data_IF_373414419268
#
_entry.id   IF_373414419268
#
_cell.length_a   1.000
_cell.length_b   1.000
_cell.length_c   1.000
_cell.angle_alpha   90.00
_cell.angle_beta   90.00
_cell.angle_gamma   90.00
#
_symmetry.space_group_name_H-M   'P 1'
#
loop_
_entity.id
_entity.type
_entity.pdbx_description
1 polymer ?
#
# COMPACT_ATOMS: atom_id res chain seq x y z
N UNK A 1 17.53 -31.56 16.54
CA UNK A 1 16.88 -30.93 16.10
C UNK A 1 17.24 -29.19 15.71
N UNK A 2 17.98 -28.93 14.78
CA UNK A 2 17.25 -27.55 14.28
C UNK A 2 16.63 -26.48 14.27
N UNK A 3 16.87 -25.77 15.21
CA UNK A 3 15.70 -24.39 15.13
C UNK A 3 15.94 -23.71 14.36
N UNK A 4 14.94 -23.81 13.45
CA UNK A 4 14.32 -23.41 12.62
C UNK A 4 14.05 -21.74 13.11
N UNK A 5 14.81 -20.80 12.67
CA UNK A 5 14.98 -19.60 13.20
C UNK A 5 13.38 -18.85 12.36
N UNK A 6 12.82 -17.82 12.89
CA UNK A 6 12.13 -17.33 12.59
C UNK A 6 12.20 -16.61 11.04
N UNK A 7 11.13 -16.76 9.95
CA UNK A 7 11.12 -15.94 8.71
C UNK A 7 11.49 -14.37 9.37
N UNK A 8 12.64 -13.71 8.28
CA UNK A 8 12.37 -12.43 8.49
C UNK A 8 11.12 -11.19 8.25
N UNK A 9 10.48 -11.91 7.58
CA UNK A 9 9.43 -11.41 6.51
C UNK A 9 8.40 -11.27 8.18
N UNK A 10 8.05 -12.02 8.93
CA UNK A 10 7.42 -12.17 10.11
C UNK A 10 7.97 -10.95 11.00
N UNK A 11 9.27 -11.60 10.98
CA UNK A 11 9.73 -10.30 12.23
C UNK A 11 9.12 -9.07 11.61
N UNK A 12 10.13 -8.41 10.69
CA UNK A 12 9.44 -7.26 10.05
C UNK A 12 7.89 -6.46 9.95
N UNK A 13 7.21 -7.72 9.98
CA UNK A 13 5.61 -7.39 9.81
C UNK A 13 5.21 -7.40 11.39
N UNK A 14 5.83 -8.08 12.05
CA UNK A 14 5.85 -7.46 13.93
C UNK A 14 6.21 -6.19 14.59
N UNK A 15 7.70 -5.65 13.68
CA UNK A 15 8.05 -3.92 13.69
C UNK A 15 7.21 -3.10 13.05
N UNK A 16 6.68 -3.10 11.98
CA UNK A 16 5.69 -2.41 11.33
C UNK A 16 4.60 -2.74 11.89
N UNK A 17 3.77 -3.46 12.20
CA UNK A 17 2.75 -3.38 12.93
C UNK A 17 2.97 -2.59 14.53
N UNK A 18 4.06 -2.95 15.14
CA UNK A 18 4.69 -2.18 16.49
C UNK A 18 4.81 -0.91 16.28
N UNK A 19 5.42 -0.40 15.10
CA UNK A 19 5.39 0.92 14.90
C UNK A 19 3.49 1.54 13.95
N UNK A 20 3.02 1.20 13.37
CA UNK A 20 2.01 1.85 12.82
C UNK A 20 0.63 1.51 14.42
N UNK A 21 0.70 0.67 15.00
CA UNK A 21 -0.32 0.62 16.67
C UNK A 21 0.55 1.73 17.33
N UNK A 22 1.53 1.99 18.07
CA UNK A 22 2.34 3.24 18.30
C UNK A 22 1.37 4.84 17.43
N UNK A 23 1.41 4.74 16.04
CA UNK A 23 1.36 5.67 15.71
C UNK A 23 -0.42 6.08 15.88
N UNK A 24 -1.14 5.31 15.61
CA UNK A 24 -2.58 4.84 15.71
C UNK A 24 -2.59 5.56 17.60
N UNK A 25 -2.10 5.05 18.25
CA UNK A 25 -2.52 5.43 19.66
C UNK A 25 -2.07 6.56 20.10
N UNK A 26 -0.71 7.30 19.36
CA UNK A 26 -0.74 9.01 19.88
C UNK A 26 -1.63 9.73 18.81
N UNK A 27 -2.05 9.59 17.94
CA UNK A 27 -2.98 10.45 16.65
C UNK A 27 -4.25 10.19 16.47
N UNK A 28 -4.51 8.90 16.71
CA UNK A 28 -5.77 8.00 16.16
C UNK A 28 -6.01 7.92 14.56
N UNK A 29 -7.29 8.93 14.41
CA UNK A 29 -7.38 9.20 12.47
C UNK A 29 -6.75 10.06 12.18
N UNK A 30 -5.49 10.79 12.75
CA UNK A 30 -5.09 11.84 11.95
C UNK A 30 -4.07 10.51 11.83
N UNK A 31 -3.48 9.68 11.97
CA UNK A 31 -2.41 8.63 11.72
C UNK A 31 -2.57 8.27 9.82
N UNK A 32 -3.84 8.20 9.52
CA UNK A 32 -4.33 8.41 8.08
C UNK A 32 -3.28 9.43 7.39
N UNK A 33 -3.77 10.50 7.61
CA UNK A 33 -2.50 11.35 6.86
C UNK A 33 -1.42 11.83 7.22
N UNK A 34 -0.94 11.20 8.86
CA UNK A 34 0.67 11.10 8.76
C UNK A 34 1.34 10.22 8.85
N UNK A 35 0.22 8.82 7.89
CA UNK A 35 1.24 7.71 6.88
C UNK A 35 1.96 8.44 5.52
N UNK A 36 0.86 9.47 5.00
CA UNK A 36 0.99 9.47 3.74
C UNK A 36 2.68 9.94 3.17
N UNK A 37 3.26 10.68 3.54
CA UNK A 37 5.26 11.20 4.07
C UNK A 37 5.96 9.51 3.90
N UNK A 38 5.00 8.53 3.82
CA UNK A 38 6.02 7.45 4.00
C UNK A 38 5.48 6.77 2.25
N UNK A 39 4.48 6.91 1.45
CA UNK A 39 4.27 6.58 0.05
C UNK A 39 5.29 7.73 -0.80
N UNK A 40 5.86 8.94 -0.45
CA UNK A 40 6.46 9.80 -1.01
C UNK A 40 8.07 9.20 -0.80
N UNK A 41 8.32 9.19 0.52
CA UNK A 41 9.62 8.45 0.71
C UNK A 41 9.92 7.30 0.14
N UNK A 42 8.99 5.74 -0.05
CA UNK A 42 8.88 4.88 -0.93
C UNK A 42 9.55 5.08 -2.16
N UNK A 43 8.51 5.49 -2.62
CA UNK A 43 8.74 6.10 -4.30
C UNK A 43 10.03 6.66 -4.42
N UNK A 44 10.06 7.60 -3.85
CA UNK A 44 11.79 8.20 -3.85
C UNK A 44 13.23 6.99 -3.99
N UNK A 45 12.64 6.33 -3.18
CA UNK A 45 14.07 5.25 -2.75
C UNK A 45 13.85 4.27 -4.00
N UNK A 46 12.46 4.05 -4.39
CA UNK A 46 12.29 3.29 -5.90
C UNK A 46 12.63 3.28 -6.86
N UNK A 47 12.78 4.86 -7.10
CA UNK A 47 13.16 5.23 -8.42
C UNK A 47 14.17 5.60 -8.47
N UNK A 48 15.32 5.73 -7.58
CA UNK A 48 16.73 6.21 -7.26
C UNK A 48 17.47 4.46 -6.89
N UNK A 49 17.02 4.10 -6.15
CA UNK A 49 17.57 2.73 -5.68
C UNK A 49 17.25 1.43 -6.94
N UNK A 50 15.86 1.49 -7.14
CA UNK A 50 15.41 0.21 -7.58
C UNK A 50 15.44 0.42 -9.10
N UNK A 51 15.52 1.86 -9.75
CA UNK A 51 15.17 1.87 -11.01
C UNK A 51 13.82 1.63 -11.31
N UNK A 52 12.78 2.40 -10.63
CA UNK A 52 11.60 2.30 -10.61
C UNK A 52 10.95 3.48 -11.76
N UNK A 53 11.32 3.28 -13.37
CA UNK A 53 10.20 3.69 -14.50
C UNK A 53 8.72 3.53 -14.20
N UNK A 54 8.09 4.54 -13.34
CA UNK A 54 6.50 4.68 -13.31
C UNK A 54 6.73 6.09 -14.44
N UNK A 55 5.95 5.38 -15.24
CA UNK A 55 5.87 6.35 -16.41
C UNK A 55 4.23 5.82 -16.92
N UNK A 56 3.15 6.95 -17.11
CA UNK A 56 2.29 6.80 -18.07
C UNK A 56 1.27 8.40 -18.29
N UNK A 57 0.30 8.56 -18.54
CA UNK A 57 -0.30 9.73 -19.10
C UNK A 57 -1.63 9.36 -18.27
N UNK A 58 -2.06 8.29 -17.49
CA UNK A 58 -3.21 7.57 -17.45
C UNK A 58 -2.97 7.05 -16.08
N UNK A 59 -3.92 7.11 -14.96
CA UNK A 59 -4.18 6.72 -13.92
C UNK A 59 -3.46 5.29 -13.77
N UNK A 60 -4.39 3.96 -14.37
CA UNK A 60 -4.32 2.94 -14.48
C UNK A 60 -2.98 2.47 -14.97
N UNK A 61 -2.06 3.78 -15.94
CA UNK A 61 -0.92 2.72 -16.81
C UNK A 61 -0.23 3.14 -15.15
N UNK A 62 0.48 4.36 -14.38
CA UNK A 62 0.75 4.74 -12.96
C UNK A 62 0.76 3.45 -12.68
N UNK A 63 -0.32 3.16 -12.12
CA UNK A 63 -1.28 2.15 -11.42
C UNK A 63 -0.53 0.68 -11.22
N UNK A 64 -0.92 0.26 -12.98
CA UNK A 64 -0.22 -1.05 -13.53
C UNK A 64 1.40 -1.25 -13.28
N UNK A 65 1.82 0.27 -13.85
CA UNK A 65 3.40 0.07 -13.59
C UNK A 65 3.89 -0.11 -11.69
N UNK A 66 3.17 0.15 -10.85
CA UNK A 66 3.96 0.04 -9.14
C UNK A 66 3.35 -1.46 -9.18
N UNK A 67 2.19 -1.92 -10.06
CA UNK A 67 0.93 -3.25 -9.62
C UNK A 67 2.42 -4.12 -9.98
N UNK A 68 3.05 -4.55 -10.86
CA UNK A 68 4.24 -5.12 -11.88
C UNK A 68 5.38 -5.30 -10.89
N UNK A 69 5.64 -4.13 -10.42
CA UNK A 69 7.11 -4.37 -9.82
C UNK A 69 6.96 -5.19 -8.19
N UNK A 70 5.50 -4.47 -7.81
CA UNK A 70 5.23 -5.38 -6.34
C UNK A 70 4.68 -6.86 -6.44
N UNK A 71 4.47 -7.06 -8.41
CA UNK A 71 4.15 -8.84 -8.15
C UNK A 71 5.51 -9.48 -8.46
N UNK A 72 5.74 -8.65 -9.64
CA UNK A 72 7.55 -9.14 -10.44
C UNK A 72 8.59 -9.12 -10.01
N UNK A 73 9.35 -7.82 -9.23
CA UNK A 73 10.18 -7.68 -8.80
C UNK A 73 10.60 -7.70 -7.33
N UNK A 74 9.48 -7.43 -6.19
CA UNK A 74 9.80 -7.55 -4.97
C UNK A 74 8.87 -9.04 -4.27
N UNK A 75 7.83 -9.82 -5.30
CA UNK A 75 7.16 -10.39 -4.70
C UNK A 75 6.74 -10.37 -3.54
N UNK A 76 5.94 -8.78 -3.18
CA UNK A 76 5.23 -8.58 -2.30
C UNK A 76 3.94 -8.90 -2.22
N UNK A 77 3.36 -9.56 -3.75
CA UNK A 77 1.75 -9.78 -4.05
C UNK A 77 2.00 -10.78 -4.78
N UNK A 78 0.91 -11.76 -4.58
CA UNK A 78 0.81 -12.72 -5.49
C UNK A 78 0.23 -12.22 -7.05
N UNK A 79 -0.73 -11.35 -6.73
CA UNK A 79 -1.68 -10.96 -7.75
C UNK A 79 -2.12 -9.35 -7.43
N UNK A 80 -2.25 -8.39 -8.35
CA UNK A 80 -2.82 -7.40 -8.39
C UNK A 80 -3.58 -7.04 -9.53
N UNK A 81 -4.77 -6.66 -9.18
CA UNK A 81 -5.99 -6.13 -10.47
C UNK A 81 -6.38 -4.52 -10.14
N UNK A 82 -6.35 -4.20 -10.99
CA UNK A 82 -6.61 -2.70 -11.26
C UNK A 82 -7.94 -2.78 -12.76
N UNK A 83 -9.09 -1.65 -11.80
CA UNK A 83 -10.33 -1.56 -12.59
C UNK A 83 -10.57 -0.31 -12.58
N UNK A 84 -11.21 0.48 -13.55
CA UNK A 84 -11.44 2.00 -13.46
C UNK A 84 -12.34 2.13 -13.90
N UNK A 85 -13.44 2.79 -12.82
CA UNK A 85 -14.78 3.24 -13.68
C UNK A 85 -15.52 4.60 -13.06
N UNK A 86 -15.17 5.44 -14.32
CA UNK A 86 -15.44 7.12 -14.36
C UNK A 86 -14.09 7.23 -13.55
N UNK A 87 -14.63 8.14 -12.34
CA UNK A 87 -13.53 8.47 -11.03
C UNK A 87 -13.05 7.84 -10.08
N UNK A 88 -13.36 6.47 -9.97
CA UNK A 88 -13.38 5.53 -8.93
C UNK A 88 -12.13 4.46 -9.85
N UNK A 89 -11.18 4.25 -9.32
CA UNK A 89 -10.29 2.93 -9.40
C UNK A 89 -10.57 2.00 -7.89
N UNK A 90 -10.30 0.73 -8.51
CA UNK A 90 -10.69 -0.41 -7.39
C UNK A 90 -9.37 -1.30 -7.69
N UNK A 91 -8.85 -1.76 -6.90
CA UNK A 91 -7.57 -2.40 -6.84
C UNK A 91 -7.79 -3.63 -5.53
N UNK A 92 -7.60 -4.90 -6.55
CA UNK A 92 -8.00 -6.27 -5.97
C UNK A 92 -6.30 -6.58 -5.41
N UNK A 93 -5.61 -6.84 -4.05
CA UNK A 93 -4.23 -7.09 -4.17
C UNK A 93 -4.48 -8.82 -3.34
N UNK A 94 -4.03 -9.73 -3.96
CA UNK A 94 -4.09 -11.07 -3.23
C UNK A 94 -2.24 -11.72 -2.95
N UNK A 95 -2.82 -12.04 -1.71
CA UNK A 95 -1.68 -13.07 -0.96
C UNK A 95 -0.30 -11.50 -0.88
N UNK A 96 -0.85 -11.07 -0.09
CA UNK A 96 -0.09 -9.73 0.32
C UNK A 96 0.88 -10.08 1.32
N UNK A 97 2.46 -10.01 1.49
CA UNK A 97 3.01 -10.01 2.59
C UNK A 97 2.60 -9.32 3.56
N UNK A 98 2.33 -8.32 3.83
CA UNK A 98 1.89 -7.47 4.83
C UNK A 98 0.50 -7.81 5.33
N UNK A 99 -0.31 -8.56 4.52
CA UNK A 99 -1.65 -8.78 5.06
C UNK A 99 -2.22 -9.10 6.51
N UNK A 100 -0.47 -10.39 7.63
CA UNK A 100 -0.16 -10.12 8.59
C UNK A 100 -0.51 -8.96 9.65
N UNK A 101 0.07 -8.00 8.59
CA UNK A 101 0.19 -6.26 10.09
C UNK A 101 -1.46 -5.89 9.85
N UNK A 102 -1.88 -5.70 8.61
CA UNK A 102 -3.29 -5.51 8.68
C UNK A 102 -4.18 -6.07 9.14
N UNK A 103 -3.86 -7.24 9.15
CA UNK A 103 -5.28 -8.41 10.23
C UNK A 103 -4.65 -8.49 11.95
N UNK A 104 -3.23 -7.88 11.78
CA UNK A 104 -3.62 -7.40 13.94
C UNK A 104 -3.73 -6.29 13.98
N UNK A 105 -3.96 -5.23 13.01
CA UNK A 105 -4.46 -4.40 13.62
C UNK A 105 -6.01 -4.04 13.84
N UNK A 106 -6.87 -4.73 12.72
CA UNK A 106 -7.98 -5.03 12.55
C UNK A 106 -8.30 -6.08 14.27
N UNK A 107 -7.57 -6.84 14.38
CA UNK A 107 -8.00 -7.31 15.49
C UNK A 107 -7.81 -6.99 16.82
N UNK A 108 -7.32 -5.89 16.89
CA UNK A 108 -7.27 -4.86 17.78
C UNK A 108 -8.39 -3.27 17.46
N UNK A 109 -9.07 -3.52 16.57
CA UNK A 109 -9.82 -2.65 16.15
C UNK A 109 -9.29 -0.78 16.06
N UNK A 110 -8.39 -1.15 15.01
CA UNK A 110 -7.47 -0.36 13.92
C UNK A 110 -7.64 -0.40 12.46
N UNK A 111 -8.35 0.38 12.38
CA UNK A 111 -8.56 0.44 10.81
C UNK A 111 -6.89 0.63 10.00
N UNK A 112 -6.94 -0.05 8.85
CA UNK A 112 -5.44 -0.19 8.64
C UNK A 112 -5.66 1.53 7.37
N UNK A 113 -4.41 1.64 7.48
CA UNK A 113 -4.10 3.06 7.28
C UNK A 113 -2.85 3.65 6.21
N UNK A 114 -2.18 2.33 6.06
CA UNK A 114 -0.62 2.70 6.00
C UNK A 114 -0.47 1.11 4.77
N UNK A 115 -0.94 0.84 4.05
CA UNK A 115 -0.74 0.20 2.64
C UNK A 115 0.35 0.30 2.10
N UNK A 116 1.27 -0.45 1.90
CA UNK A 116 3.06 0.18 0.88
C UNK A 116 2.11 0.29 -0.50
N UNK A 117 1.22 -0.41 -1.03
CA UNK A 117 0.46 0.01 -2.49
C UNK A 117 0.10 1.14 -2.46
N UNK A 118 -0.93 1.55 -1.56
CA UNK A 118 -2.01 2.40 -1.45
C UNK A 118 -1.12 4.05 -1.58
N UNK A 119 0.08 3.63 -0.83
CA UNK A 119 0.88 5.03 -0.03
C UNK A 119 1.60 5.33 -1.41
N UNK A 120 2.35 4.65 -1.76
CA UNK A 120 2.88 4.40 -3.67
C UNK A 120 1.94 5.22 -4.47
N UNK A 121 1.13 4.36 -4.42
CA UNK A 121 0.45 4.89 -5.57
C UNK A 121 -0.43 6.15 -5.31
N UNK A 122 -0.62 6.64 -4.33
CA UNK A 122 -1.43 8.44 -4.55
C UNK A 122 -0.15 9.30 -4.66
N UNK A 123 1.24 8.72 -3.97
CA UNK A 123 2.32 9.49 -4.24
C UNK A 123 2.55 9.84 -5.62
N UNK A 124 2.46 8.65 -6.26
CA UNK A 124 2.98 8.77 -8.22
C UNK A 124 1.92 9.11 -8.77
N UNK A 125 0.43 9.07 -8.15
CA UNK A 125 -0.62 9.62 -8.88
C UNK A 125 -0.55 11.44 -8.63
N UNK A 126 -0.22 11.89 -7.49
CA UNK A 126 -0.11 13.11 -7.42
C UNK A 126 1.25 13.98 -7.68
N UNK A 127 2.63 12.75 -8.07
CA UNK A 127 3.77 13.69 -8.97
C UNK A 127 3.52 13.35 -10.10
N UNK A 128 3.04 12.34 -10.96
CA UNK A 128 3.41 12.07 -11.97
C UNK A 128 2.19 12.70 -13.19
N UNK A 129 0.94 13.05 -12.49
CA UNK A 129 -0.53 13.21 -12.74
C UNK A 129 -0.23 14.70 -12.75
N UNK A 130 -0.32 14.79 -11.51
CA UNK A 130 -1.51 16.31 -10.87
C UNK A 130 -1.95 15.85 -10.25
N UNK A 131 -2.60 14.27 -10.34
CA UNK A 131 -3.94 14.21 -9.79
C UNK A 131 -4.22 13.93 -8.01
N UNK A 132 -4.73 14.77 -7.30
CA UNK A 132 -4.84 14.08 -5.68
C UNK A 132 -5.72 12.91 -5.41
N UNK A 133 -5.82 11.95 -5.04
CA UNK A 133 -6.44 10.89 -4.86
C UNK A 133 -6.54 10.59 -3.47
N UNK A 134 -7.80 10.28 -2.84
CA UNK A 134 -8.43 9.46 -1.78
C UNK A 134 -8.50 7.90 -1.69
N UNK A 135 -8.90 7.38 -0.25
CA UNK A 135 -9.09 5.96 -0.33
C UNK A 135 -10.40 6.24 0.12
N UNK A 136 -11.37 6.10 -0.96
CA UNK A 136 -12.71 5.92 -0.14
C UNK A 136 -12.69 4.83 0.78
N UNK A 137 -12.16 3.39 0.37
CA UNK A 137 -12.44 2.16 1.11
C UNK A 137 -10.97 1.33 1.16
N UNK A 138 -11.09 0.95 2.13
CA UNK A 138 -9.54 -0.42 2.14
C UNK A 138 -10.83 -1.47 2.67
N UNK A 139 -10.70 -2.71 2.11
CA UNK A 139 -11.35 -3.55 2.99
C UNK A 139 -10.53 -5.26 2.91
N UNK A 140 -10.53 -5.79 3.80
CA UNK A 140 -9.50 -7.25 4.18
C UNK A 140 -10.46 -8.07 3.66
N UNK A 141 -10.32 -9.07 3.31
CA UNK A 141 -10.99 -10.20 3.19
C UNK A 141 -9.80 -11.86 2.39
N UNK A 142 -9.30 -11.88 3.98
CA UNK A 142 -8.13 -12.68 3.61
C UNK A 142 -8.24 -13.99 2.61
N UNK A 143 -7.58 -14.16 1.85
CA UNK A 143 -6.47 -13.65 1.29
C UNK A 143 -5.90 -12.16 0.61
N UNK A 144 -7.33 -11.86 0.72
CA UNK A 144 -7.49 -10.42 -0.05
C UNK A 144 -7.66 -8.93 0.01
N UNK A 145 -7.51 -7.69 -0.58
CA UNK A 145 -7.49 -6.65 0.04
C UNK A 145 -8.24 -6.18 -0.93
N UNK A 146 -9.19 -5.38 -0.85
CA UNK A 146 -9.75 -4.17 -2.20
C UNK A 146 -9.70 -2.76 -1.47
N UNK A 147 -9.28 -2.24 -2.10
CA UNK A 147 -8.94 -0.83 -2.14
C UNK A 147 -9.60 0.51 -3.03
N UNK A 148 -10.21 0.97 -2.46
CA UNK A 148 -10.87 1.61 -3.60
C UNK A 148 -10.63 2.94 -3.22
N UNK A 149 -10.18 3.80 -4.74
CA UNK A 149 -9.53 4.95 -4.44
C UNK A 149 -10.72 5.79 -5.53
N UNK A 150 -10.92 7.18 -5.08
CA UNK A 150 -11.24 8.14 -5.79
C UNK A 150 -10.55 9.11 -6.33
N UNK A 151 -10.33 10.07 -7.42
CA UNK A 151 -9.55 10.99 -8.05
C UNK A 151 -10.43 12.04 -7.42
N UNK A 152 -9.87 12.73 -6.67
CA UNK A 152 -10.69 14.46 -6.63
C UNK A 152 -9.84 15.09 -7.61
N UNK A 153 -10.80 15.37 -8.44
CA UNK A 153 -10.90 16.86 -9.07
C UNK A 153 -11.29 17.91 -8.52
N UNK A 154 -10.30 19.10 -8.89
CA UNK A 154 -11.22 20.39 -8.53
C UNK A 154 -12.11 20.84 -9.56
#
# INVERSE_FOLDING_TARGET
MKEEGMEVTRFLNIIIYGFQKALWEVMGEAAIAASYPVGKSMLEIMKKELGLKVAGEKPEDVLNGIAKRLTEDFKIAKEVKIGKSGDTITVDVEGCICLPVTQRLINTGIKPFACPFTNIAMAAMEELLGIPTGISSLEVNSPKCKIVFEMLRE
#
